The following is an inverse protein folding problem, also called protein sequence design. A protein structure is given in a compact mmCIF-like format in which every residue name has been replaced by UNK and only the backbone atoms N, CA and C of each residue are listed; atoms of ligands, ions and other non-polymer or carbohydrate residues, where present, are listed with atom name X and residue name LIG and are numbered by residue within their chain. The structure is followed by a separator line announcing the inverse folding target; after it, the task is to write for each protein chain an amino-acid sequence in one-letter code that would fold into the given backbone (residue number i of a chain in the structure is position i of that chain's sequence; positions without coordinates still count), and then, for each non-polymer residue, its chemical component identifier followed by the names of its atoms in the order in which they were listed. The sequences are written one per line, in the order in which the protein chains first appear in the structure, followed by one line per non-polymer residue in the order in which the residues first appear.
data_IF_433940873246
#
_entry.id   IF_433940873246
#
_cell.length_a   1.000
_cell.length_b   1.000
_cell.length_c   1.000
_cell.angle_alpha   90.00
_cell.angle_beta   90.00
_cell.angle_gamma   90.00
#
_symmetry.space_group_name_H-M   'P 1'
#
loop_
_entity.id
_entity.type
_entity.pdbx_description
1 polymer ?
#
# COMPACT_ATOMS: atom_id res chain seq x y z
N UNK A 1 16.02 -21.85 -5.08
CA UNK A 1 15.26 -20.80 -3.75
C UNK A 1 14.28 -21.15 -2.98
N UNK A 2 13.47 -22.51 -3.96
CA UNK A 2 12.49 -22.50 -2.99
C UNK A 2 12.44 -23.88 -1.83
N UNK A 3 13.68 -23.74 -1.72
CA UNK A 3 13.98 -25.30 -0.53
C UNK A 3 15.30 -24.36 0.30
N UNK A 4 15.32 -22.86 0.61
CA UNK A 4 15.75 -22.06 1.46
C UNK A 4 14.62 -22.25 2.89
N UNK A 5 15.01 -22.13 3.79
CA UNK A 5 14.12 -22.07 5.09
C UNK A 5 13.45 -21.31 5.00
N UNK A 6 13.47 -19.72 4.77
CA UNK A 6 12.59 -19.00 4.76
C UNK A 6 11.13 -19.04 3.56
N UNK A 7 11.70 -20.21 2.48
CA UNK A 7 10.34 -20.52 1.38
C UNK A 7 9.80 -21.62 1.95
N UNK A 8 10.35 -22.73 3.24
CA UNK A 8 9.34 -23.42 3.89
C UNK A 8 8.59 -22.96 4.84
N UNK A 9 9.36 -21.88 5.15
CA UNK A 9 8.51 -21.27 6.50
C UNK A 9 7.14 -20.97 6.00
N UNK A 10 7.37 -20.32 4.55
CA UNK A 10 6.56 -19.48 4.64
C UNK A 10 5.53 -20.01 3.61
N UNK A 11 5.66 -21.21 2.95
CA UNK A 11 4.95 -22.11 2.12
C UNK A 11 4.04 -22.96 3.51
N UNK A 12 4.68 -23.31 4.63
CA UNK A 12 4.04 -23.96 5.70
C UNK A 12 2.68 -22.95 6.55
N UNK A 13 3.37 -21.31 6.75
CA UNK A 13 2.14 -20.75 7.19
C UNK A 13 0.95 -19.97 6.24
N UNK A 14 0.92 -20.56 4.98
CA UNK A 14 0.45 -20.06 4.00
C UNK A 14 -0.79 -21.66 3.16
N UNK A 15 -0.60 -22.87 4.05
CA UNK A 15 -0.97 -24.09 3.48
C UNK A 15 -0.54 -24.07 1.61
N UNK A 16 0.82 -23.70 1.80
CA UNK A 16 1.26 -23.97 0.24
C UNK A 16 1.72 -25.01 0.32
N UNK A 17 0.89 -26.29 -0.57
CA UNK A 17 1.93 -27.67 -0.89
C UNK A 17 3.10 -27.63 -1.51
N UNK A 18 4.20 -28.58 -0.89
CA UNK A 18 5.45 -28.81 -1.27
C UNK A 18 6.37 -28.95 -2.65
N UNK A 19 4.81 -29.60 -2.58
CA UNK A 19 4.54 -30.52 -4.40
C UNK A 19 4.79 -29.78 -5.51
N UNK A 20 4.38 -27.74 -5.38
CA UNK A 20 4.01 -27.20 -5.89
C UNK A 20 5.79 -26.98 -6.39
N UNK A 21 6.03 -26.57 -7.57
CA UNK A 21 6.83 -25.82 -8.40
C UNK A 21 6.95 -24.07 -8.23
N UNK A 22 8.03 -23.45 -8.40
CA UNK A 22 8.20 -22.50 -8.90
C UNK A 22 8.55 -21.73 -9.93
N UNK A 23 7.68 -20.99 -10.73
CA UNK A 23 7.73 -20.04 -12.31
C UNK A 23 8.86 -19.26 -12.45
N UNK A 24 9.85 -19.21 -12.69
CA UNK A 24 11.04 -18.77 -13.07
C UNK A 24 11.28 -17.70 -14.50
N UNK A 25 10.65 -16.39 -14.36
CA UNK A 25 11.39 -15.64 -15.47
C UNK A 25 12.32 -15.47 -15.76
N UNK A 26 13.05 -15.13 -16.92
CA UNK A 26 14.33 -14.81 -17.53
C UNK A 26 13.98 -13.40 -18.21
N UNK A 27 14.69 -12.54 -17.99
CA UNK A 27 14.12 -11.39 -18.38
C UNK A 27 15.80 -11.04 -18.94
N UNK A 28 15.66 -9.55 -20.08
CA UNK A 28 16.74 -8.56 -19.91
C UNK A 28 16.85 -7.59 -18.77
N UNK A 29 17.98 -7.61 -18.25
CA UNK A 29 17.95 -6.33 -17.25
C UNK A 29 17.89 -4.70 -18.11
N UNK A 30 17.21 -3.91 -16.99
CA UNK A 30 17.29 -2.45 -17.61
C UNK A 30 18.03 -2.01 -16.38
N UNK A 31 18.35 -0.47 -16.59
CA UNK A 31 19.50 0.40 -15.59
C UNK A 31 19.10 1.36 -15.29
N UNK A 32 18.35 2.25 -14.68
CA UNK A 32 17.78 3.07 -13.98
C UNK A 32 19.15 4.19 -13.85
N UNK A 33 20.49 3.78 -13.43
CA UNK A 33 21.28 4.45 -13.01
C UNK A 33 22.76 4.70 -14.14
N UNK A 34 22.45 4.86 -15.49
CA UNK A 34 22.93 4.95 -16.29
C UNK A 34 23.45 6.50 -17.09
N UNK A 35 22.38 7.46 -16.14
CA UNK A 35 22.47 9.04 -16.83
C UNK A 35 21.60 9.52 -16.01
N UNK A 36 21.36 10.94 -16.70
CA UNK A 36 20.11 12.04 -16.53
C UNK A 36 19.40 11.59 -17.11
N UNK A 37 18.68 10.48 -18.01
CA UNK A 37 17.98 10.28 -18.76
C UNK A 37 17.11 8.66 -18.31
N UNK A 38 18.10 8.40 -17.18
CA UNK A 38 17.65 7.12 -16.77
C UNK A 38 16.87 7.14 -15.03
N UNK A 39 16.34 6.27 -14.62
CA UNK A 39 15.43 6.23 -12.90
C UNK A 39 14.86 5.30 -13.08
N UNK A 40 14.11 5.21 -11.58
CA UNK A 40 13.28 4.31 -11.19
C UNK A 40 12.34 4.38 -10.39
N UNK A 41 11.09 4.06 -10.11
CA UNK A 41 9.99 4.35 -9.56
C UNK A 41 9.50 2.92 -9.13
N UNK A 42 8.57 3.78 -8.34
CA UNK A 42 7.16 2.46 -7.87
C UNK A 42 5.66 3.95 -7.71
N UNK A 43 4.55 3.16 -8.36
CA UNK A 43 3.50 4.07 -8.22
C UNK A 43 2.50 3.32 -8.22
N UNK A 44 1.40 3.99 -7.48
CA UNK A 44 0.01 2.96 -7.58
C UNK A 44 -1.04 4.05 -8.84
N UNK A 45 -1.41 3.24 -8.78
CA UNK A 45 -2.64 4.13 -9.85
C UNK A 45 -3.82 5.17 -9.27
N UNK A 46 -4.07 4.36 -7.88
CA UNK A 46 -5.06 5.42 -7.41
C UNK A 46 -4.22 5.42 -5.86
N UNK A 47 -4.54 6.55 -5.04
CA UNK A 47 -4.10 6.36 -3.89
C UNK A 47 -4.17 4.98 -2.73
N UNK A 48 -3.03 4.30 -1.98
CA UNK A 48 -3.57 3.37 -1.32
C UNK A 48 -4.28 3.46 0.07
N UNK A 49 -4.11 4.85 0.31
CA UNK A 49 -4.56 5.40 1.91
C UNK A 49 -6.17 5.94 1.97
N UNK A 50 -6.10 6.28 0.46
CA UNK A 50 -7.69 7.35 0.47
C UNK A 50 -8.57 6.40 -0.34
N UNK A 51 -7.71 6.03 -1.63
CA UNK A 51 -8.55 5.61 -3.03
C UNK A 51 -9.24 6.18 -3.59
N UNK A 52 -8.44 7.73 -3.89
CA UNK A 52 -8.40 9.19 -5.09
C UNK A 52 -8.29 8.70 -6.01
N UNK A 53 -8.34 8.85 -7.05
CA UNK A 53 -8.46 8.48 -8.20
C UNK A 53 -7.11 9.24 -9.03
N UNK A 54 -6.27 9.17 -8.15
CA UNK A 54 -4.47 9.64 -8.96
C UNK A 54 -3.60 9.06 -8.46
N UNK A 55 -2.51 8.97 -9.74
CA UNK A 55 -1.29 8.51 -9.65
C UNK A 55 -1.03 8.67 -8.02
N UNK A 56 0.00 8.00 -7.00
CA UNK A 56 0.04 8.06 -5.99
C UNK A 56 1.72 7.04 -6.37
N UNK A 57 2.50 7.82 -6.03
CA UNK A 57 4.39 7.08 -6.01
C UNK A 57 5.25 8.02 -6.08
N UNK A 58 6.09 7.92 -6.18
CA UNK A 58 7.67 8.05 -5.90
C UNK A 58 8.88 7.44 -6.78
N UNK A 59 9.64 8.21 -7.49
CA UNK A 59 10.78 8.31 -8.27
C UNK A 59 11.77 8.70 -8.24
N UNK A 60 13.01 8.35 -8.75
CA UNK A 60 14.60 8.37 -8.27
C UNK A 60 14.79 8.35 -10.08
N UNK A 61 15.74 9.72 -10.11
CA UNK A 61 16.60 9.83 -11.21
C UNK A 61 18.01 10.01 -11.00
N UNK A 62 18.61 8.88 -12.17
CA UNK A 62 20.19 8.15 -12.12
C UNK A 62 19.91 7.26 -10.99
N UNK A 63 18.96 6.52 -10.62
CA UNK A 63 18.61 5.09 -9.33
C UNK A 63 18.56 4.08 -10.07
N UNK A 64 18.53 2.95 -9.11
CA UNK A 64 17.83 1.52 -9.11
C UNK A 64 17.01 1.72 -8.28
N UNK A 65 16.45 0.24 -8.41
CA UNK A 65 15.07 0.32 -7.65
C UNK A 65 15.39 -0.26 -5.64
N UNK A 66 16.83 -0.66 -5.64
CA UNK A 66 17.68 -0.60 -4.42
C UNK A 66 16.92 0.68 -3.19
N UNK A 67 17.77 1.97 -4.21
CA UNK A 67 18.11 3.46 -3.94
C UNK A 67 16.87 3.87 -3.18
N UNK A 68 15.55 3.37 -3.95
CA UNK A 68 13.97 4.13 -3.50
C UNK A 68 13.76 3.72 -2.43
N UNK A 69 14.14 2.03 -1.98
CA UNK A 69 13.27 1.64 -0.39
C UNK A 69 14.94 1.96 0.12
N UNK A 70 15.77 2.08 0.27
CA UNK A 70 17.20 2.19 0.82
C UNK A 70 16.56 3.90 1.48
N UNK A 71 16.42 4.59 1.12
CA UNK A 71 16.13 5.90 1.80
C UNK A 71 17.21 7.53 2.12
N UNK A 72 18.24 6.54 0.98
CA UNK A 72 19.51 7.24 1.28
C UNK A 72 19.60 8.38 0.08
N UNK A 73 18.77 8.95 -0.55
CA UNK A 73 18.24 9.30 -1.50
C UNK A 73 16.88 9.87 -1.27
N UNK A 74 16.30 11.36 -0.88
CA UNK A 74 15.12 11.57 -1.02
C UNK A 74 14.44 11.67 -2.63
N UNK A 75 13.03 10.36 -2.57
CA UNK A 75 12.50 10.68 -3.87
C UNK A 75 11.72 11.56 -3.96
N UNK A 76 11.61 11.70 -5.57
CA UNK A 76 10.54 12.66 -6.43
C UNK A 76 8.89 11.94 -6.22
N UNK A 77 7.62 13.24 -5.88
CA UNK A 77 6.46 12.60 -6.40
C UNK A 77 6.26 12.61 -7.73
N UNK A 78 5.71 11.02 -8.04
CA UNK A 78 5.14 10.84 -9.46
C UNK A 78 5.11 11.72 -10.18
N UNK A 79 4.15 12.71 -9.85
CA UNK A 79 3.54 13.89 -10.89
C UNK A 79 4.50 14.75 -11.17
N UNK A 80 6.03 15.21 -10.64
CA UNK A 80 6.82 15.55 -11.06
C UNK A 80 7.68 14.95 -11.79
N UNK A 81 7.85 13.46 -12.76
CA UNK A 81 8.48 13.04 -13.48
C UNK A 81 7.75 13.68 -14.99
N UNK A 82 6.58 14.26 -14.97
CA UNK A 82 5.79 14.84 -15.89
C UNK A 82 6.90 15.96 -16.43
N UNK A 83 7.63 16.77 -15.61
CA UNK A 83 8.20 18.21 -15.64
C UNK A 83 9.60 17.56 -16.23
N UNK A 84 10.22 16.39 -15.73
CA UNK A 84 11.71 15.82 -16.03
C UNK A 84 11.38 15.20 -17.19
N UNK A 85 10.72 14.10 -17.17
CA UNK A 85 10.60 13.18 -18.45
C UNK A 85 9.14 13.16 -19.17
N UNK A 86 8.60 14.15 -19.62
CA UNK A 86 7.31 13.82 -20.21
C UNK A 86 6.73 12.98 -20.83
N UNK A 87 7.94 12.91 -22.09
CA UNK A 87 7.46 11.47 -22.91
C UNK A 87 6.78 9.87 -21.92
N UNK A 88 8.17 9.98 -21.08
CA UNK A 88 8.11 8.99 -20.23
C UNK A 88 7.01 8.69 -19.25
N UNK A 89 6.39 9.70 -18.66
CA UNK A 89 5.50 10.38 -17.61
C UNK A 89 4.33 9.85 -18.75
N UNK A 90 3.87 10.41 -20.34
CA UNK A 90 2.32 9.88 -20.44
C UNK A 90 2.45 8.34 -21.07
N UNK A 91 3.70 7.89 -21.51
CA UNK A 91 3.69 6.66 -21.50
C UNK A 91 3.18 5.49 -20.29
N UNK A 92 3.39 6.23 -18.81
CA UNK A 92 3.47 5.40 -17.65
C UNK A 92 1.84 5.64 -17.43
N UNK A 93 1.19 7.00 -17.50
CA UNK A 93 0.18 7.26 -17.58
C UNK A 93 -1.23 6.47 -18.47
N UNK A 94 -0.55 6.07 -19.49
CA UNK A 94 -1.43 5.02 -20.52
C UNK A 94 -1.26 3.71 -20.18
N UNK A 95 -0.16 3.39 -20.21
CA UNK A 95 -0.28 1.79 -18.97
C UNK A 95 -0.78 1.63 -17.80
N UNK A 96 -0.91 2.90 -16.85
CA UNK A 96 -1.31 2.69 -16.04
C UNK A 96 -3.14 2.23 -16.07
N UNK A 97 -3.50 3.28 -17.38
CA UNK A 97 -5.02 3.37 -17.94
C UNK A 97 -5.36 1.76 -17.72
N UNK A 98 -4.35 1.23 -19.23
CA UNK A 98 -4.21 -0.38 -19.31
C UNK A 98 -4.51 -1.01 -18.82
N UNK A 99 -3.47 -0.93 -17.82
CA UNK A 99 -3.35 -1.76 -16.40
C UNK A 99 -4.53 -2.32 -15.21
N UNK A 100 -5.15 -0.79 -15.16
CA UNK A 100 -6.16 -0.70 -14.13
C UNK A 100 -7.37 -1.39 -14.54
N UNK A 101 -7.70 -1.09 -16.21
CA UNK A 101 -9.12 -1.71 -16.82
C UNK A 101 -8.74 -2.81 -17.43
N UNK A 102 -8.00 -4.03 -17.31
CA UNK A 102 -7.47 -5.08 -17.40
C UNK A 102 -7.83 -5.79 -16.21
N UNK A 103 -7.11 -5.50 -15.32
CA UNK A 103 -7.13 -6.36 -13.82
C UNK A 103 -8.50 -5.51 -12.72
N UNK A 104 -9.42 -5.14 -13.80
CA UNK A 104 -10.51 -4.08 -13.01
C UNK A 104 -10.03 -3.56 -11.90
N UNK A 105 -8.80 -3.15 -10.74
CA UNK A 105 -8.62 -3.08 -10.00
C UNK A 105 -7.75 -2.58 -9.61
N UNK A 106 -7.34 -1.38 -8.87
CA UNK A 106 -6.20 -0.83 -8.40
C UNK A 106 -4.83 -1.43 -8.62
N UNK A 107 -3.82 -0.71 -9.07
CA UNK A 107 -2.43 -1.53 -9.26
C UNK A 107 -1.51 -1.06 -8.93
N UNK A 108 0.03 -1.60 -8.18
CA UNK A 108 1.09 -1.62 -7.40
C UNK A 108 1.89 -1.66 -8.84
N UNK A 109 2.92 -0.67 -9.29
CA UNK A 109 3.51 -1.30 -10.43
C UNK A 109 5.34 -0.16 -9.65
N UNK A 110 5.72 -1.29 -10.50
CA UNK A 110 7.57 -1.01 -10.59
C UNK A 110 7.73 -0.71 -12.19
N UNK A 111 8.82 0.34 -11.97
CA UNK A 111 9.27 0.75 -13.35
C UNK A 111 10.58 1.28 -13.51
N UNK A 112 10.73 1.10 -14.62
CA UNK A 112 12.80 1.70 -14.76
C UNK A 112 12.19 2.63 -16.18
N UNK A 113 13.18 2.78 -16.08
CA UNK A 113 13.64 4.15 -17.18
C UNK A 113 15.09 4.03 -17.67
N UNK A 114 15.31 3.82 -18.81
CA UNK A 114 16.60 3.75 -19.68
C UNK A 114 16.44 4.72 -20.52
N UNK A 115 17.52 5.29 -21.21
CA UNK A 115 18.03 6.38 -21.78
C UNK A 115 16.58 6.71 -22.35
N UNK A 116 15.61 7.07 -21.23
CA UNK A 116 14.40 8.08 -21.95
C UNK A 116 12.99 7.02 -21.95
N UNK A 117 13.75 5.65 -22.35
CA UNK A 117 12.50 4.77 -22.42
C UNK A 117 12.06 4.20 -21.19
N UNK A 118 10.39 3.82 -20.91
CA UNK A 118 9.60 3.20 -20.12
C UNK A 118 10.01 1.39 -20.14
N UNK A 119 9.97 0.92 -19.03
CA UNK A 119 10.17 -0.43 -19.10
C UNK A 119 9.46 -0.74 -17.73
N UNK A 120 8.47 -1.21 -17.60
CA UNK A 120 7.40 -1.81 -16.58
C UNK A 120 8.26 -3.07 -16.21
N UNK A 121 8.26 -3.19 -15.10
CA UNK A 121 8.96 -4.17 -14.04
C UNK A 121 8.00 -5.43 -13.74
N UNK A 122 7.22 -5.00 -12.61
CA UNK A 122 6.12 -5.57 -12.03
C UNK A 122 4.99 -4.94 -11.88
N UNK A 123 3.67 -5.82 -11.83
CA UNK A 123 2.22 -4.91 -11.51
C UNK A 123 1.70 -6.28 -10.38
N UNK A 124 0.87 -5.47 -9.71
CA UNK A 124 -0.03 -6.33 -8.82
C UNK A 124 -0.72 -5.29 -8.34
N UNK A 125 -1.94 -6.22 -7.80
CA UNK A 125 -3.37 -5.37 -7.12
C UNK A 125 -3.02 -4.75 -6.07
N UNK A 126 -2.39 -3.37 -5.90
CA UNK A 126 -2.38 -2.68 -4.59
C UNK A 126 -2.81 -2.66 -3.20
N UNK A 127 -1.69 -3.17 -2.11
CA UNK A 127 -2.27 -3.46 -0.96
C UNK A 127 -2.76 -1.35 -0.54
N UNK A 128 -4.02 -1.59 -0.21
CA UNK A 128 -4.59 -0.47 0.20
C UNK A 128 -5.31 -0.79 1.97
N UNK A 129 -5.66 0.69 2.39
CA UNK A 129 -6.43 0.54 3.73
C UNK A 129 -7.91 0.28 3.35
N UNK A 130 -8.64 -0.37 4.73
CA UNK A 130 -10.07 -0.79 4.62
C UNK A 130 -10.76 0.43 4.07
N UNK A 131 -10.30 1.83 3.96
CA UNK A 131 -11.19 2.67 3.51
C UNK A 131 -10.95 3.13 2.37
N UNK A 132 -9.95 2.93 1.69
CA UNK A 132 -9.61 2.67 0.19
C UNK A 132 -9.87 2.27 -0.39
N UNK A 133 -9.82 0.44 -0.04
CA UNK A 133 -10.82 -0.55 -0.38
C UNK A 133 -12.01 -0.35 -1.00
N UNK A 134 -13.00 -0.05 -0.07
CA UNK A 134 -14.56 0.41 -0.08
C UNK A 134 -14.35 1.82 -1.79
N UNK A 135 -13.91 2.31 -0.85
CA UNK A 135 -14.06 3.82 -2.13
C UNK A 135 -13.54 3.02 -3.57
N UNK A 136 -11.99 2.96 -3.85
CA UNK A 136 -12.14 2.11 -4.64
C UNK A 136 -13.16 0.92 -5.95
N UNK A 137 -13.73 -0.29 -4.69
CA UNK A 137 -14.73 -1.35 -5.09
C UNK A 137 -16.08 0.08 -5.53
N UNK A 138 -16.27 1.45 -4.92
CA UNK A 138 -17.31 2.02 -5.29
C UNK A 138 -17.06 2.93 -6.92
N UNK A 139 -15.45 3.21 -6.82
CA UNK A 139 -15.31 4.15 -7.86
C UNK A 139 -15.30 3.32 -9.34
N UNK A 140 -15.33 2.00 -9.00
CA UNK A 140 -15.00 1.17 -10.21
C UNK A 140 -16.34 0.71 -10.50
N UNK A 141 -17.08 0.65 -9.91
CA UNK A 141 -18.29 0.52 -10.10
C UNK A 141 -19.33 1.37 -10.93
N UNK A 142 -19.01 2.59 -10.34
CA UNK A 142 -19.93 3.96 -10.99
C UNK A 142 -19.29 4.33 -11.84
N UNK A 143 -17.87 3.39 -12.38
CA UNK A 143 -17.24 4.10 -13.65
C UNK A 143 -17.28 2.94 -14.42
N UNK A 144 -18.27 2.10 -14.27
CA UNK A 144 -18.72 1.12 -15.51
C UNK A 144 -17.45 0.10 -15.68
N UNK A 145 -16.59 -0.29 -14.91
CA UNK A 145 -15.84 -1.27 -14.76
C UNK A 145 -16.09 -2.67 -14.21
N UNK A 146 -16.40 -2.47 -12.86
CA UNK A 146 -17.17 -3.70 -12.12
C UNK A 146 -18.50 -4.00 -12.43
N UNK A 147 -19.54 -4.65 -12.46
CA UNK A 147 -20.78 -5.18 -11.49
C UNK A 147 -20.86 -4.67 -10.52
N UNK A 148 -22.27 -4.61 -10.00
CA UNK A 148 -22.50 -4.24 -8.44
C UNK A 148 -21.78 -5.41 -7.61
N UNK A 149 -22.46 -7.01 -8.13
CA UNK A 149 -21.97 -8.38 -7.49
C UNK A 149 -20.28 -8.37 -7.31
N UNK A 150 -19.89 -7.70 -8.76
CA UNK A 150 -18.09 -7.90 -8.32
C UNK A 150 -17.50 -7.26 -7.59
N UNK A 151 -18.08 -5.82 -7.56
CA UNK A 151 -17.59 -4.88 -6.64
C UNK A 151 -17.77 -5.18 -5.40
N UNK A 152 -18.99 -5.84 -4.84
CA UNK A 152 -19.03 -6.31 -3.57
C UNK A 152 -17.77 -7.36 -2.99
N UNK A 153 -17.91 -7.99 -3.89
CA UNK A 153 -16.94 -9.57 -4.04
C UNK A 153 -14.98 -8.73 -4.21
N UNK A 154 -14.86 -7.42 -4.39
CA UNK A 154 -13.62 -7.06 -3.83
C UNK A 154 -13.57 -6.39 -2.64
N UNK A 155 -14.70 -6.44 -1.79
CA UNK A 155 -14.55 -5.58 -0.15
C UNK A 155 -14.18 -6.94 0.48
N UNK A 156 -13.08 -7.08 1.49
CA UNK A 156 -12.96 -8.28 2.41
C UNK A 156 -14.00 -7.93 3.49
N UNK A 157 -14.64 -8.78 4.04
CA UNK A 157 -15.51 -8.87 5.04
C UNK A 157 -14.92 -8.07 6.38
N UNK A 158 -13.76 -8.65 6.82
CA UNK A 158 -13.33 -8.20 7.97
C UNK A 158 -12.49 -6.97 7.73
N UNK A 159 -12.76 -6.50 6.65
CA UNK A 159 -12.23 -4.99 6.65
C UNK A 159 -13.25 -3.84 6.54
N UNK A 160 -14.79 -4.24 6.54
CA UNK A 160 -15.92 -3.62 6.95
C UNK A 160 -15.93 -3.47 8.83
N UNK A 161 -15.35 -4.69 9.34
CA UNK A 161 -14.85 -4.72 10.85
C UNK A 161 -14.38 -3.64 11.08
N UNK A 162 -13.38 -3.45 10.25
CA UNK A 162 -12.47 -2.43 11.04
C UNK A 162 -12.98 -0.91 10.57
N UNK A 163 -13.82 -0.78 9.65
CA UNK A 163 -14.52 0.62 9.33
C UNK A 163 -15.56 1.27 10.57
N UNK A 164 -15.90 -0.20 10.90
CA UNK A 164 -17.13 -0.20 11.72
C UNK A 164 -16.57 0.01 13.41
N UNK A 165 -15.24 0.15 13.44
CA UNK A 165 -14.45 0.79 14.89
C UNK A 165 -14.59 2.03 14.93
N UNK A 166 -14.97 2.74 16.02
CA UNK A 166 -14.61 3.87 16.53
C UNK A 166 -13.67 4.49 15.98
N UNK A 167 -13.40 5.83 15.44
CA UNK A 167 -12.41 7.20 15.00
C UNK A 167 -12.58 7.63 15.94
N UNK A 168 -11.40 8.76 15.15
CA UNK A 168 -11.33 9.64 16.42
C UNK A 168 -11.55 10.56 14.90
N UNK A 169 -12.29 11.92 15.03
CA UNK A 169 -12.85 13.15 14.07
C UNK A 169 -11.46 13.38 13.58
N UNK A 170 -10.83 13.34 12.40
CA UNK A 170 -9.62 13.74 11.48
C UNK A 170 -9.12 15.18 11.85
N UNK A 171 -9.81 16.17 12.25
CA UNK A 171 -9.66 17.57 12.87
C UNK A 171 -9.04 17.47 14.38
N UNK A 172 -10.05 17.00 15.02
CA UNK A 172 -9.69 16.74 16.30
C UNK A 172 -8.06 16.23 16.71
N UNK A 173 -7.89 14.97 15.81
CA UNK A 173 -7.03 14.37 15.99
C UNK A 173 -5.52 15.30 15.11
N UNK A 174 -5.78 16.35 14.09
CA UNK A 174 -4.88 16.83 13.69
C UNK A 174 -4.22 17.47 14.47
N UNK A 175 -5.17 18.48 15.29
CA UNK A 175 -5.17 19.59 16.74
C UNK A 175 -4.19 18.79 17.94
N UNK A 176 -4.45 17.68 18.18
CA UNK A 176 -4.47 17.20 19.42
C UNK A 176 -3.07 17.11 19.73
N UNK A 177 -2.22 17.37 21.25
CA UNK A 177 -1.28 17.08 21.48
C UNK A 177 -0.61 15.39 21.77
N UNK A 178 0.36 15.09 20.99
CA UNK A 178 0.78 13.98 21.01
C UNK A 178 1.84 13.68 21.81
N UNK A 179 1.36 12.94 22.87
CA UNK A 179 2.38 12.71 24.10
C UNK A 179 3.07 11.34 24.26
N UNK A 180 2.55 10.67 23.33
CA UNK A 180 3.77 9.52 22.84
C UNK A 180 3.12 8.58 21.61
N UNK A 181 4.04 7.58 21.25
CA UNK A 181 3.56 6.89 20.06
C UNK A 181 3.69 5.24 20.44
N UNK A 182 2.84 4.39 19.86
CA UNK A 182 2.62 2.99 20.45
C UNK A 182 2.43 2.30 19.28
N UNK A 183 2.42 1.25 19.44
CA UNK A 183 1.90 -0.17 18.31
C UNK A 183 0.30 -0.61 19.03
N UNK A 184 -0.78 -0.17 17.85
CA UNK A 184 -1.86 -0.96 18.18
C UNK A 184 -2.30 -1.94 18.53
N UNK A 185 -2.80 -2.51 19.99
CA UNK A 185 -2.97 -4.05 19.85
C UNK A 185 -4.30 -4.22 19.69
N UNK A 186 -5.05 -3.39 19.57
CA UNK A 186 -6.72 -3.47 19.17
C UNK A 186 -6.93 -2.31 18.20
N UNK A 187 -8.06 -2.68 17.00
CA UNK A 187 -8.46 -1.77 16.33
C UNK A 187 -9.23 -0.80 17.01
N UNK A 188 -9.28 0.40 16.25
CA UNK A 188 -10.37 1.42 16.32
C UNK A 188 -9.40 2.67 17.35
N UNK A 189 -10.30 3.63 17.76
CA UNK A 189 -10.30 4.68 18.79
C UNK A 189 -10.60 4.11 20.14
N UNK A 190 -10.02 4.85 20.97
CA UNK A 190 -9.94 4.54 22.69
C UNK A 190 -9.92 5.89 23.28
N UNK A 191 -10.76 6.14 24.19
CA UNK A 191 -10.80 7.25 25.24
C UNK A 191 -10.50 6.79 26.52
N UNK A 192 -9.67 6.81 27.34
CA UNK A 192 -9.81 6.49 29.40
C UNK A 192 -8.37 7.07 29.57
N UNK A 193 -8.36 6.37 31.07
CA UNK A 193 -7.30 6.97 32.02
C UNK A 193 -6.24 5.43 31.36
N UNK A 194 -5.22 6.48 31.11
CA UNK A 194 -3.43 5.70 30.70
C UNK A 194 -3.59 4.06 32.19
N UNK A 195 -3.30 3.37 31.90
CA UNK A 195 -3.35 1.47 32.87
C UNK A 195 -1.58 1.27 32.61
N UNK A 196 -1.35 0.73 33.33
CA UNK A 196 0.06 0.08 32.64
C UNK A 196 -0.22 -1.72 33.10
N UNK A 197 -1.10 -2.34 33.60
CA UNK A 197 -0.90 -3.43 34.20
C UNK A 197 -2.65 -3.56 34.16
N UNK A 198 -2.59 -5.23 33.11
CA UNK A 198 -4.18 -6.33 33.34
C UNK A 198 -4.76 -6.04 34.52
N UNK A 199 -4.04 -6.41 35.66
CA UNK A 199 -5.24 -6.13 37.09
C UNK A 199 -5.90 -4.53 37.08
N UNK A 200 -5.58 -3.59 36.50
CA UNK A 200 -5.62 -2.03 37.24
C UNK A 200 -6.76 -2.07 36.10
N UNK A 201 -6.82 -2.12 34.85
CA UNK A 201 -7.64 -2.49 33.72
C UNK A 201 -8.74 -2.89 34.07
N UNK A 202 -8.78 -4.16 34.61
CA UNK A 202 -10.03 -4.60 35.37
C UNK A 202 -10.40 -4.33 36.24
N UNK A 203 -9.85 -3.34 37.58
CA UNK A 203 -10.37 -3.18 38.51
C UNK A 203 -10.90 -1.78 38.27
N UNK A 204 -10.65 -1.15 37.09
CA UNK A 204 -10.78 0.30 36.90
C UNK A 204 -12.43 0.15 35.91
N UNK A 205 -12.37 -1.02 35.19
CA UNK A 205 -13.14 -1.29 34.40
C UNK A 205 -14.59 -1.63 35.72
N UNK A 206 -14.07 -2.66 36.31
CA UNK A 206 -15.01 -2.70 37.19
C UNK A 206 -15.66 -1.81 38.13
N UNK A 207 -14.66 -0.87 38.36
CA UNK A 207 -15.38 0.76 38.73
C UNK A 207 -16.20 1.16 37.88
N UNK A 208 -16.17 1.64 36.71
CA UNK A 208 -17.17 1.97 35.86
C UNK A 208 -16.50 3.33 34.76
N UNK A 209 -15.11 3.06 34.83
CA UNK A 209 -14.43 3.70 34.17
C UNK A 209 -13.52 3.35 33.17
N UNK A 210 -13.63 4.12 32.10
CA UNK A 210 -12.87 3.69 30.36
C UNK A 210 -11.38 3.81 30.91
N UNK A 211 -10.22 3.33 30.41
CA UNK A 211 -9.11 2.80 30.54
C UNK A 211 -8.38 2.46 29.37
N UNK A 212 -7.12 2.78 28.72
CA UNK A 212 -6.70 2.49 27.67
C UNK A 212 -5.41 1.73 28.11
N UNK A 213 -5.22 0.67 28.09
CA UNK A 213 -4.17 0.33 28.45
C UNK A 213 -2.75 0.13 27.81
N UNK A 214 -1.63 0.75 28.26
CA UNK A 214 -0.20 0.95 27.57
C UNK A 214 0.95 -0.14 28.21
N UNK A 215 1.76 -1.04 27.02
CA UNK A 215 2.71 -1.83 28.36
C UNK A 215 3.74 -1.73 27.24
N UNK A 216 4.94 -2.28 27.50
CA UNK A 216 6.17 -2.50 26.64
C UNK A 216 6.28 -3.53 26.44
#
# INVERSE_FOLDING_TARGET
LSNNERAIYYRRMNDIPSSWGTAVNVQMMVFGNMGNDCGTGVAFTRNPATGEKALFGEFLMNAQGEDVVAGVRTPQEINQLKEVMPEAYAQFVDVCGKLEAHYKDMQDMEFTIQEGKLFMLQTRNGKRTAAAGLKIACDLYDEGMLTKEEAILKVEPQQLDTLLHPQFDPAALKNAEVVAKGLAASPGAACGQVVFTAADAIAWKNAGKKTVLVRL
#
